data_IF_516216236056
#
_entry.id   IF_516216236056
#
_cell.length_a   1.000
_cell.length_b   1.000
_cell.length_c   1.000
_cell.angle_alpha   90.00
_cell.angle_beta   90.00
_cell.angle_gamma   90.00
#
_symmetry.space_group_name_H-M   'P 1'
#
loop_
_entity.id
_entity.type
_entity.pdbx_description
1 polymer ?
#
# COMPACT_ATOMS: atom_id res chain seq x y z
N UNK A 1 -16.36 47.21 33.67
CA UNK A 1 -15.78 47.51 32.32
C UNK A 1 -14.99 46.14 32.73
N UNK A 2 -15.30 44.94 33.02
CA UNK A 2 -14.64 43.82 32.92
C UNK A 2 -15.72 42.37 32.87
N UNK A 3 -16.87 42.45 31.90
CA UNK A 3 -17.21 41.10 31.97
C UNK A 3 -17.14 41.07 30.16
N UNK A 4 -16.74 42.23 29.41
CA UNK A 4 -16.82 41.91 28.04
C UNK A 4 -15.32 41.25 27.50
N UNK A 5 -14.19 41.48 28.23
CA UNK A 5 -12.64 40.72 28.12
C UNK A 5 -13.05 38.78 28.12
N UNK A 6 -14.02 38.87 29.65
CA UNK A 6 -13.74 37.91 29.89
C UNK A 6 -14.36 36.46 28.56
N UNK A 7 -15.46 36.99 28.07
CA UNK A 7 -16.30 36.24 27.15
C UNK A 7 -15.72 36.41 25.66
N UNK A 8 -14.97 37.36 25.34
CA UNK A 8 -13.99 37.11 23.89
C UNK A 8 -12.89 36.51 24.27
N UNK A 9 -12.44 36.34 25.32
CA UNK A 9 -11.61 35.30 25.77
C UNK A 9 -11.70 33.47 25.59
N UNK A 10 -12.66 33.62 26.14
CA UNK A 10 -13.49 31.94 26.03
C UNK A 10 -14.05 31.34 24.66
N UNK A 11 -14.33 32.74 24.01
CA UNK A 11 -14.68 32.42 22.67
C UNK A 11 -13.64 32.16 21.62
N UNK A 12 -11.98 32.59 21.86
CA UNK A 12 -10.96 32.04 21.21
C UNK A 12 -10.77 30.72 21.47
N UNK A 13 -10.78 30.59 22.75
CA UNK A 13 -9.93 29.04 23.16
C UNK A 13 -10.81 28.15 22.48
N UNK A 14 -11.94 28.51 23.09
CA UNK A 14 -13.29 27.40 22.06
C UNK A 14 -13.11 27.41 20.75
N UNK A 15 -12.36 28.08 20.04
CA UNK A 15 -12.18 27.91 18.46
C UNK A 15 -10.67 27.75 18.23
N UNK A 16 -9.98 27.46 19.33
CA UNK A 16 -8.53 26.90 19.39
C UNK A 16 -8.59 25.31 19.40
N UNK A 17 -9.43 25.04 20.49
CA UNK A 17 -9.76 23.97 20.93
C UNK A 17 -10.68 22.99 19.96
N UNK A 18 -11.50 23.33 18.90
CA UNK A 18 -12.28 22.94 17.73
C UNK A 18 -11.33 22.94 16.97
N UNK A 19 -10.64 23.63 16.23
CA UNK A 19 -9.57 23.58 14.69
C UNK A 19 -8.69 22.91 15.43
N UNK A 20 -7.81 22.51 16.66
CA UNK A 20 -6.81 21.71 16.77
C UNK A 20 -7.48 20.42 17.08
N UNK A 21 -8.72 20.23 17.40
CA UNK A 21 -9.21 18.84 17.66
C UNK A 21 -9.29 18.28 16.53
N UNK A 22 -10.34 19.00 15.38
CA UNK A 22 -10.34 18.61 13.87
C UNK A 22 -8.75 18.69 13.03
N UNK A 23 -7.91 19.18 13.58
CA UNK A 23 -6.67 19.15 12.68
C UNK A 23 -6.23 17.66 13.25
N UNK A 24 -6.18 17.62 14.52
CA UNK A 24 -5.73 15.57 15.08
C UNK A 24 -6.72 14.58 14.43
N UNK A 25 -7.96 14.34 14.60
CA UNK A 25 -8.81 13.67 14.12
C UNK A 25 -8.34 13.47 11.99
N UNK A 26 -8.14 14.69 12.05
CA UNK A 26 -7.95 14.33 10.10
C UNK A 26 -6.55 13.94 10.50
N UNK A 27 -5.56 14.14 11.14
CA UNK A 27 -4.29 13.62 10.83
C UNK A 27 -4.25 12.17 10.98
N UNK A 28 -5.43 11.52 12.44
CA UNK A 28 -5.32 10.05 12.79
C UNK A 28 -6.15 9.62 11.36
N UNK A 29 -7.22 10.57 10.84
CA UNK A 29 -8.04 9.45 9.91
C UNK A 29 -6.80 9.81 8.69
N UNK A 30 -6.05 10.71 8.02
CA UNK A 30 -4.98 10.36 7.23
C UNK A 30 -3.85 9.08 7.37
N UNK A 31 -3.51 9.15 8.75
CA UNK A 31 -2.69 8.19 9.26
C UNK A 31 -3.49 6.93 8.96
N UNK A 32 -4.99 6.76 8.54
CA UNK A 32 -5.35 5.37 8.89
C UNK A 32 -6.06 5.19 7.68
N UNK A 33 -5.72 6.28 6.31
CA UNK A 33 -6.24 6.09 5.13
C UNK A 33 -4.90 5.83 4.51
N UNK A 34 -5.34 3.85 4.40
CA UNK A 34 -5.00 2.85 3.48
C UNK A 34 -4.46 3.60 2.22
N UNK A 35 -3.16 3.95 2.08
CA UNK A 35 -2.61 4.11 0.95
C UNK A 35 -1.87 2.60 0.21
N UNK A 36 -2.60 2.71 -1.03
CA UNK A 36 -2.84 1.31 -1.54
C UNK A 36 -1.40 1.41 -1.83
N UNK A 37 -1.01 0.15 -1.24
CA UNK A 37 0.26 -0.88 -1.35
C UNK A 37 0.39 -1.38 -2.07
N UNK A 38 -0.34 -1.13 -3.29
CA UNK A 38 -0.30 -2.33 -4.42
C UNK A 38 -1.54 -1.51 -5.31
N UNK A 39 -0.73 -1.01 -6.85
CA UNK A 39 -2.08 -0.77 -7.91
C UNK A 39 -1.23 -1.93 -8.88
N UNK A 40 -2.26 -2.13 -9.81
CA UNK A 40 -1.96 -2.95 -11.34
C UNK A 40 -2.87 -2.20 -12.04
N UNK A 41 -1.90 -2.02 -13.11
CA UNK A 41 -1.67 -1.31 -14.34
C UNK A 41 -1.57 -1.90 -15.51
N UNK A 42 -1.70 -1.34 -16.66
CA UNK A 42 -0.53 -1.86 -18.33
C UNK A 42 1.09 -2.69 -17.66
N UNK A 43 1.38 -1.55 -17.27
CA UNK A 43 3.04 -1.62 -17.01
C UNK A 43 3.21 -2.97 -16.14
N UNK A 44 2.74 -3.17 -15.39
CA UNK A 44 2.79 -3.87 -14.24
C UNK A 44 2.44 -3.80 -13.13
N UNK A 45 2.91 -4.24 -11.73
CA UNK A 45 2.20 -4.71 -10.55
C UNK A 45 3.45 -3.67 -9.95
N UNK A 46 2.42 -2.55 -9.01
CA UNK A 46 3.09 -1.13 -8.64
C UNK A 46 3.32 -1.70 -7.03
N UNK A 47 4.17 -2.11 -6.43
CA UNK A 47 4.28 -2.26 -4.91
C UNK A 47 4.97 -1.11 -4.26
N UNK A 48 4.60 -0.91 -2.96
CA UNK A 48 5.58 0.24 -2.33
C UNK A 48 6.49 -0.57 -1.19
N UNK A 49 7.84 -1.05 -2.20
CA UNK A 49 9.03 -2.02 -1.34
C UNK A 49 9.90 -1.45 -0.77
N UNK A 50 10.17 0.45 -1.31
CA UNK A 50 11.55 1.11 -0.73
C UNK A 50 10.96 1.94 0.86
N UNK A 51 9.58 1.17 1.46
CA UNK A 51 9.57 2.03 2.52
C UNK A 51 8.35 3.24 2.67
N UNK A 52 7.45 3.47 3.58
CA UNK A 52 6.40 4.75 3.77
C UNK A 52 7.04 5.94 2.95
N UNK A 53 6.14 6.93 1.98
CA UNK A 53 6.63 8.00 1.47
C UNK A 53 7.79 7.64 0.19
N UNK A 54 7.89 6.77 -0.14
CA UNK A 54 9.17 6.23 -1.30
C UNK A 54 7.98 5.83 -2.58
N UNK A 55 8.34 6.22 -3.48
CA UNK A 55 7.51 6.01 -4.69
C UNK A 55 7.42 4.32 -5.08
N UNK A 56 6.35 3.82 -5.73
CA UNK A 56 5.98 2.54 -5.66
C UNK A 56 7.24 2.05 -6.74
N UNK A 57 7.94 1.09 -6.75
CA UNK A 57 8.17 0.08 -7.16
C UNK A 57 7.77 -0.56 -8.22
N UNK A 58 8.22 -0.40 -9.52
CA UNK A 58 7.16 -1.34 -10.26
C UNK A 58 7.59 -2.90 -11.19
N UNK A 59 7.24 -4.14 -10.82
CA UNK A 59 7.33 -4.80 -11.35
C UNK A 59 6.82 -5.28 -12.78
N UNK A 60 7.46 -5.42 -13.62
CA UNK A 60 6.62 -5.67 -15.19
C UNK A 60 6.24 -7.09 -15.40
N UNK A 61 5.35 -6.47 -16.35
CA UNK A 61 4.78 -8.03 -16.61
C UNK A 61 5.62 -9.41 -16.77
N UNK A 62 6.29 -8.51 -17.82
CA UNK A 62 7.40 -9.68 -18.45
C UNK A 62 8.38 -10.14 -17.87
N UNK A 63 8.07 -9.71 -16.18
CA UNK A 63 8.93 -10.52 -15.28
C UNK A 63 8.50 -11.51 -14.67
N UNK A 64 7.20 -11.16 -14.68
CA UNK A 64 6.05 -11.79 -13.57
C UNK A 64 5.92 -13.37 -14.31
N UNK A 65 6.03 -14.24 -13.39
CA UNK A 65 5.74 -15.54 -13.62
C UNK A 65 4.04 -16.07 -13.46
N UNK A 66 4.22 -15.71 -12.09
CA UNK A 66 2.80 -16.23 -11.24
C UNK A 66 2.61 -14.99 -10.62
N UNK A 67 1.28 -15.16 -10.17
CA UNK A 67 1.03 -13.99 -8.51
C UNK A 67 -0.22 -15.42 -8.09
N UNK A 68 -0.16 -15.26 -6.76
CA UNK A 68 -1.07 -15.82 -5.95
C UNK A 68 -1.02 -15.07 -4.69
N UNK A 69 -2.14 -15.82 -4.13
CA UNK A 69 -2.12 -14.90 -2.73
C UNK A 69 -2.59 -15.75 -1.75
N UNK A 70 -2.03 -16.22 -0.78
CA UNK A 70 -1.95 -17.32 0.62
C UNK A 70 -1.77 -16.53 1.64
N UNK A 71 -1.41 -17.74 2.85
CA UNK A 71 -0.97 -17.43 4.39
C UNK A 71 0.71 -17.69 4.71
N UNK A 72 0.77 -17.29 5.12
CA UNK A 72 2.55 -17.43 5.77
C UNK A 72 2.45 -18.46 6.80
N UNK A 73 3.26 -18.71 7.25
CA UNK A 73 3.78 -19.70 8.79
C UNK A 73 2.99 -18.92 10.32
N UNK A 74 2.57 -17.66 9.99
CA UNK A 74 2.13 -16.83 11.12
C UNK A 74 0.72 -16.58 11.05
N UNK A 75 0.16 -17.23 9.42
CA UNK A 75 -1.10 -17.08 9.32
C UNK A 75 -1.36 -15.60 8.92
N UNK A 76 -0.29 -14.82 8.46
CA UNK A 76 -0.40 -13.45 7.95
C UNK A 76 -0.79 -13.63 6.27
N UNK A 77 -1.51 -12.62 6.03
CA UNK A 77 -2.03 -12.82 4.65
C UNK A 77 -1.02 -12.05 3.72
N UNK A 78 -0.54 -12.65 2.93
CA UNK A 78 0.28 -12.74 1.78
C UNK A 78 0.01 -12.69 0.50
N UNK A 79 0.60 -11.60 -0.71
CA UNK A 79 0.94 -11.81 -1.98
C UNK A 79 2.20 -12.63 -2.26
N UNK A 80 2.17 -13.47 -3.32
CA UNK A 80 3.43 -14.61 -3.77
C UNK A 80 3.63 -13.95 -5.15
N UNK A 81 4.60 -13.01 -5.10
CA UNK A 81 4.87 -12.88 -6.67
C UNK A 81 6.24 -13.64 -7.34
N UNK A 82 6.23 -14.56 -8.32
CA UNK A 82 7.29 -15.33 -8.81
C UNK A 82 7.96 -14.48 -9.76
N UNK A 83 8.83 -13.91 -10.17
CA UNK A 83 9.34 -13.66 -11.23
C UNK A 83 10.53 -14.66 -11.74
N UNK A 84 10.92 -14.73 -13.31
CA UNK A 84 11.83 -14.91 -14.08
C UNK A 84 13.05 -14.52 -13.36
N UNK A 85 13.29 -13.64 -13.19
CA UNK A 85 14.40 -12.74 -12.57
C UNK A 85 14.26 -11.58 -11.88
N UNK A 86 15.29 -11.45 -11.03
CA UNK A 86 15.22 -10.33 -10.23
C UNK A 86 15.29 -8.94 -10.56
N UNK A 87 14.53 -7.85 -11.23
CA UNK A 87 14.67 -6.91 -11.67
C UNK A 87 15.84 -6.02 -10.90
N UNK A 88 16.96 -5.52 -11.39
CA UNK A 88 18.09 -4.79 -10.47
C UNK A 88 17.97 -3.66 -9.78
N UNK A 89 16.91 -3.08 -10.44
CA UNK A 89 16.48 -1.31 -9.45
C UNK A 89 15.33 -2.13 -8.35
N UNK A 90 14.87 -3.23 -8.02
CA UNK A 90 13.99 -3.38 -6.47
C UNK A 90 15.13 -3.53 -5.72
N UNK A 91 14.53 -3.46 -4.58
CA UNK A 91 15.01 -2.94 -3.13
C UNK A 91 15.78 -4.78 -2.34
N UNK A 92 16.52 -5.27 -2.70
CA UNK A 92 17.75 -6.05 -2.04
C UNK A 92 16.43 -6.39 -0.30
N UNK A 93 16.37 -5.59 0.49
CA UNK A 93 15.58 -5.95 1.35
C UNK A 93 14.04 -4.89 1.53
N UNK A 94 13.26 -5.40 0.63
CA UNK A 94 12.21 -4.46 0.61
C UNK A 94 11.23 -4.61 2.09
N UNK A 95 10.51 -3.03 2.18
CA UNK A 95 9.39 -2.58 3.17
C UNK A 95 8.01 -4.03 2.81
N UNK A 96 7.86 -4.52 4.25
CA UNK A 96 6.68 -5.09 3.95
C UNK A 96 6.31 -6.22 3.23
N UNK A 97 7.84 -6.59 2.82
CA UNK A 97 7.64 -7.97 1.89
C UNK A 97 9.24 -8.89 2.01
N UNK A 98 9.19 -9.85 1.75
CA UNK A 98 10.88 -10.67 1.57
C UNK A 98 10.58 -10.97 0.51
N UNK A 99 12.25 -11.53 -0.30
CA UNK A 99 12.60 -12.52 -1.33
C UNK A 99 12.85 -13.45 -0.71
N UNK A 100 12.67 -14.71 -1.24
CA UNK A 100 12.86 -15.80 -1.22
C UNK A 100 13.42 -16.29 -2.62
N UNK A 101 14.67 -16.35 -3.03
CA UNK A 101 15.25 -16.10 -4.33
C UNK A 101 14.49 -15.44 -5.21
N UNK A 102 13.84 -15.99 -6.10
CA UNK A 102 13.20 -15.23 -6.99
C UNK A 102 11.46 -15.01 -6.95
N UNK A 103 11.17 -15.37 -5.61
CA UNK A 103 9.73 -15.03 -5.43
C UNK A 103 9.25 -14.18 -3.85
N UNK A 104 9.05 -13.12 -4.69
CA UNK A 104 8.35 -11.77 -3.25
C UNK A 104 7.42 -12.55 -2.76
N UNK A 105 7.69 -12.09 -1.31
CA UNK A 105 5.81 -12.35 -0.24
C UNK A 105 5.74 -11.46 0.03
N UNK A 106 5.21 -10.48 -0.39
CA UNK A 106 4.47 -8.93 0.51
C UNK A 106 3.01 -9.55 1.16
N UNK A 107 3.31 -8.84 2.48
CA UNK A 107 2.14 -8.87 3.87
C UNK A 107 1.23 -7.65 3.54
N UNK A 108 -0.11 -8.70 3.36
CA UNK A 108 -1.51 -7.78 2.57
C UNK A 108 -2.33 -7.47 3.93
N UNK A 109 -2.17 -7.84 5.21
CA UNK A 109 -3.16 -7.44 6.20
C UNK A 109 -3.85 -6.53 5.98
N UNK A 110 -3.01 -5.17 5.54
CA UNK A 110 -3.59 -4.15 5.79
C UNK A 110 -3.57 -2.99 4.19
N UNK A 111 -3.61 -3.94 3.71
CA UNK A 111 -3.68 -3.55 2.02
C UNK A 111 -5.44 -3.17 1.55
N UNK A 112 -5.62 -2.19 0.78
CA UNK A 112 -6.63 -2.18 -0.14
C UNK A 112 -6.49 -1.38 -1.14
N UNK A 113 -6.85 -2.65 -2.17
CA UNK A 113 -7.88 -3.89 -2.00
C UNK A 113 -7.00 -5.01 -1.43
N UNK A 114 -7.82 -5.99 -0.85
CA UNK A 114 -7.32 -7.14 -0.63
C UNK A 114 -5.83 -8.14 -1.05
N UNK A 115 -5.08 -8.64 -0.64
CA UNK A 115 -3.91 -9.00 -1.49
C UNK A 115 -4.41 -10.46 -2.50
N UNK A 116 -5.72 -10.44 -1.77
CA UNK A 116 -6.50 -12.33 -2.61
C UNK A 116 -7.08 -11.08 -3.95
N UNK A 117 -7.74 -10.40 -3.95
CA UNK A 117 -8.27 -9.03 -5.31
C UNK A 117 -7.40 -9.06 -6.19
N UNK A 118 -6.06 -8.44 -5.65
CA UNK A 118 -4.74 -8.42 -6.53
C UNK A 118 -4.36 -9.33 -7.11
N UNK A 119 -4.29 -10.40 -6.33
CA UNK A 119 -3.82 -12.02 -7.15
C UNK A 119 -4.88 -12.15 -8.90
N UNK A 120 -6.50 -12.19 -7.84
CA UNK A 120 -6.99 -12.73 -8.64
C UNK A 120 -6.88 -11.89 -10.55
N UNK A 121 -6.51 -10.28 -9.85
CA UNK A 121 -6.67 -9.35 -11.15
C UNK A 121 -5.71 -9.58 -12.16
N UNK A 122 -4.32 -9.73 -11.11
CA UNK A 122 -2.90 -9.86 -11.50
C UNK A 122 -3.04 -11.13 -12.81
N UNK A 123 -3.99 -12.28 -12.18
CA UNK A 123 -3.91 -13.94 -13.01
C UNK A 123 -4.46 -13.32 -14.13
N UNK A 124 -5.84 -12.58 -14.10
CA UNK A 124 -6.46 -12.52 -15.36
C UNK A 124 -6.12 -11.83 -16.48
N UNK A 125 -4.57 -10.60 -16.19
CA UNK A 125 -3.89 -9.73 -17.17
C UNK A 125 -2.77 -10.78 -17.46
N UNK A 126 -2.42 -11.54 -16.68
CA UNK A 126 -1.14 -12.59 -16.83
C UNK A 126 -1.75 -13.86 -17.98
N UNK A 127 -2.92 -14.14 -17.79
CA UNK A 127 -3.63 -15.08 -18.71
C UNK A 127 -4.10 -14.47 -19.97
N UNK A 128 -4.05 -13.02 -20.15
CA UNK A 128 -4.29 -12.18 -21.66
C UNK A 128 -3.14 -11.99 -22.24
N UNK A 129 -2.21 -11.72 -21.71
CA UNK A 129 -0.31 -11.54 -22.11
C UNK A 129 0.01 -12.68 -22.98
N UNK A 130 -0.17 -14.03 -21.66
CA UNK A 130 0.10 -15.22 -22.72
C UNK A 130 -0.71 -15.58 -23.84
N UNK A 131 -1.90 -15.37 -23.97
CA UNK A 131 -2.79 -15.50 -24.63
C UNK A 131 -2.50 -14.63 -26.46
N UNK A 132 -2.40 -13.78 -25.91
CA UNK A 132 -1.70 -12.84 -27.08
C UNK A 132 -0.57 -13.10 -27.92
N UNK A 133 0.73 -13.90 -27.08
CA UNK A 133 1.74 -14.29 -27.76
C UNK A 133 1.98 -15.60 -28.14
N UNK A 134 1.15 -16.30 -28.37
CA UNK A 134 0.64 -17.31 -29.17
C UNK A 134 -0.14 -17.42 -30.47
#
# INVERSE_FOLDING_TARGET
RGQVTARTQKIWGYSFAIVGGACVLGAIVALSSSRPLARIDGDGIHLRLAGPGRPLSTIPWKSVTSVRSGVDETEARVLLIELDKVPGDLPADPWDARWHGRTLTAFTDTWTPPGEVVAAEADLILQSVTAISN
#
